data_IF_901502858474
#
_entry.id   IF_901502858474
#
_cell.length_a   1.000
_cell.length_b   1.000
_cell.length_c   1.000
_cell.angle_alpha   90.00
_cell.angle_beta   90.00
_cell.angle_gamma   90.00
#
_symmetry.space_group_name_H-M   'P 1'
#
loop_
_entity.id
_entity.type
_entity.pdbx_description
1 polymer ?
#
# COMPACT_ATOMS: atom_id res chain seq x y z
N UNK A 1 -55.13 -14.93 53.44
CA UNK A 1 -54.67 -15.73 52.78
C UNK A 1 -55.11 -15.28 50.85
N UNK A 2 -54.21 -13.66 50.60
CA UNK A 2 -52.72 -13.45 49.95
C UNK A 2 -52.66 -14.61 48.51
N UNK A 3 -52.28 -13.28 47.89
CA UNK A 3 -52.38 -13.79 46.47
C UNK A 3 -50.46 -14.11 45.70
N UNK A 4 -50.98 -15.09 45.21
CA UNK A 4 -49.40 -14.95 44.07
C UNK A 4 -49.27 -15.51 42.95
N UNK A 5 -49.49 -14.70 41.93
CA UNK A 5 -49.02 -14.47 40.40
C UNK A 5 -47.79 -14.85 40.19
N UNK A 6 -47.20 -15.77 39.97
CA UNK A 6 -45.69 -16.28 39.09
C UNK A 6 -45.80 -15.15 37.99
N UNK A 7 -45.04 -14.02 37.48
CA UNK A 7 -44.43 -13.40 36.79
C UNK A 7 -43.25 -14.17 36.46
N UNK A 8 -43.30 -14.69 35.14
CA UNK A 8 -42.09 -15.15 34.27
C UNK A 8 -41.28 -14.14 34.02
N UNK A 9 -40.11 -13.28 34.56
CA UNK A 9 -39.16 -12.45 34.11
C UNK A 9 -37.88 -13.13 33.55
N UNK A 10 -38.26 -12.55 32.07
CA UNK A 10 -37.05 -12.86 30.76
C UNK A 10 -35.82 -11.98 31.44
N UNK A 11 -35.15 -12.33 31.71
CA UNK A 11 -33.80 -11.88 32.20
C UNK A 11 -32.76 -12.44 30.92
N UNK A 12 -32.95 -10.77 29.87
CA UNK A 12 -32.48 -10.25 28.68
C UNK A 12 -31.08 -10.12 29.37
N UNK A 13 -30.23 -11.00 29.46
CA UNK A 13 -28.90 -10.85 29.76
C UNK A 13 -27.89 -10.04 29.06
N UNK A 14 -27.96 -8.75 28.47
CA UNK A 14 -27.19 -7.71 27.88
C UNK A 14 -26.24 -8.41 27.68
N UNK A 15 -25.53 -9.50 26.50
CA UNK A 15 -24.13 -9.03 26.64
C UNK A 15 -23.56 -7.76 26.30
N UNK A 16 -22.85 -6.74 27.06
CA UNK A 16 -22.25 -5.82 27.05
C UNK A 16 -20.92 -6.62 26.15
N UNK A 17 -21.02 -6.21 24.69
CA UNK A 17 -19.83 -6.56 23.85
C UNK A 17 -18.56 -5.36 24.48
N UNK A 18 -17.61 -5.73 24.64
CA UNK A 18 -16.49 -4.81 25.24
C UNK A 18 -16.35 -4.28 24.22
N UNK A 19 -16.64 -2.49 24.14
CA UNK A 19 -16.14 -1.70 23.70
C UNK A 19 -14.95 -1.61 23.52
N UNK A 20 -14.14 -2.03 22.52
CA UNK A 20 -12.57 -1.88 22.69
C UNK A 20 -12.09 -0.67 23.02
N UNK A 21 -11.33 -0.62 24.22
CA UNK A 21 -11.46 0.22 24.87
C UNK A 21 -9.80 0.66 23.60
N UNK A 22 -9.91 1.77 23.83
CA UNK A 22 -8.67 2.75 23.81
C UNK A 22 -7.49 2.20 23.90
N UNK A 23 -6.72 1.08 23.67
CA UNK A 23 -6.07 0.26 24.42
C UNK A 23 -4.65 0.55 23.12
N UNK A 24 -4.03 1.16 23.31
CA UNK A 24 -2.47 1.42 22.46
C UNK A 24 -2.60 1.28 21.33
N UNK A 25 -3.37 2.04 20.73
CA UNK A 25 -2.49 2.32 18.83
C UNK A 25 -1.51 2.70 19.06
N UNK A 26 -0.11 1.62 18.43
CA UNK A 26 1.23 2.05 17.98
C UNK A 26 1.11 3.03 16.79
N UNK A 27 1.25 4.39 17.41
CA UNK A 27 1.46 5.27 16.45
C UNK A 27 2.28 5.62 15.21
N UNK A 28 3.71 4.71 15.67
CA UNK A 28 4.58 4.50 15.14
C UNK A 28 4.89 3.64 14.00
N UNK A 29 3.84 2.40 13.91
CA UNK A 29 3.79 1.90 12.71
C UNK A 29 2.61 1.94 11.87
N UNK A 30 2.63 1.33 10.70
CA UNK A 30 1.34 1.21 10.21
C UNK A 30 0.19 0.42 11.32
N UNK A 31 -0.89 0.93 10.98
CA UNK A 31 -2.20 0.37 11.71
C UNK A 31 -2.06 -1.59 10.99
N UNK A 32 -2.39 -1.37 9.71
CA UNK A 32 -2.54 -2.23 8.88
C UNK A 32 -1.64 -2.26 7.57
N UNK A 33 -0.88 -3.11 7.14
CA UNK A 33 0.46 -3.19 6.25
C UNK A 33 -0.31 -2.67 4.26
N UNK A 34 -1.33 -3.32 4.41
CA UNK A 34 -1.65 -3.47 2.92
C UNK A 34 -1.98 -2.18 2.65
N UNK A 35 -3.12 -1.64 3.32
CA UNK A 35 -3.88 -0.27 2.31
C UNK A 35 -3.91 0.60 3.77
N UNK A 36 -3.45 0.44 5.27
CA UNK A 36 -3.70 1.39 6.43
C UNK A 36 -1.96 1.74 6.50
N UNK A 37 -1.32 1.81 5.37
CA UNK A 37 0.07 1.69 5.15
C UNK A 37 1.11 2.37 6.07
N UNK A 38 0.28 3.94 6.35
CA UNK A 38 0.92 5.07 6.65
C UNK A 38 0.50 5.21 8.40
N UNK A 39 2.05 5.32 8.91
CA UNK A 39 1.73 5.87 10.65
C UNK A 39 1.09 6.95 10.76
N UNK A 40 0.31 6.76 11.83
CA UNK A 40 -0.28 7.94 12.73
C UNK A 40 0.84 9.35 12.77
N UNK A 41 1.56 8.57 13.69
CA UNK A 41 3.22 9.31 13.40
C UNK A 41 3.76 10.35 12.31
N UNK A 42 3.51 9.43 11.25
CA UNK A 42 4.08 10.06 10.08
C UNK A 42 3.33 10.96 9.76
N UNK A 43 1.34 11.03 9.69
CA UNK A 43 1.22 12.03 9.32
C UNK A 43 1.10 13.03 10.17
N UNK A 44 1.21 13.03 11.76
CA UNK A 44 0.99 14.25 12.61
C UNK A 44 2.53 14.85 12.15
N UNK A 45 4.19 13.92 11.99
CA UNK A 45 5.05 14.88 11.95
C UNK A 45 5.01 15.97 11.12
N UNK A 46 5.52 17.38 11.23
CA UNK A 46 5.07 18.59 10.73
C UNK A 46 5.99 18.57 9.68
N UNK A 47 7.38 18.14 9.73
CA UNK A 47 8.50 18.04 8.88
C UNK A 47 8.60 16.99 7.95
N UNK A 48 7.20 16.57 8.27
CA UNK A 48 6.72 15.31 6.82
C UNK A 48 7.47 15.81 5.43
N UNK A 49 7.93 15.12 4.59
CA UNK A 49 7.72 15.35 3.31
C UNK A 49 6.30 15.44 2.41
N UNK A 50 5.39 14.74 2.78
CA UNK A 50 3.96 14.67 2.29
C UNK A 50 3.64 15.70 2.11
N UNK A 51 3.27 15.98 1.43
CA UNK A 51 1.96 17.27 0.93
C UNK A 51 0.68 16.48 1.34
N UNK A 52 0.81 16.18 2.50
CA UNK A 52 -0.97 15.82 2.98
C UNK A 52 -2.09 17.00 2.93
N UNK A 53 -2.99 16.56 2.29
CA UNK A 53 -3.88 17.39 2.41
C UNK A 53 -5.04 17.35 3.58
N UNK A 54 -6.16 18.53 4.10
CA UNK A 54 -6.94 18.65 4.81
C UNK A 54 -8.60 18.66 4.25
N UNK A 55 -9.41 18.34 4.67
CA UNK A 55 -9.69 17.63 6.22
C UNK A 55 -9.03 16.03 5.99
N UNK A 56 -8.85 15.28 5.00
CA UNK A 56 -8.50 13.83 4.72
C UNK A 56 -7.51 13.33 5.78
N UNK A 57 -6.60 14.43 5.90
CA UNK A 57 -5.06 13.91 6.89
C UNK A 57 -5.75 13.49 8.26
N UNK A 58 -6.16 14.45 8.48
CA UNK A 58 -6.88 14.85 9.85
C UNK A 58 -7.89 13.44 9.77
N UNK A 59 -9.35 13.32 9.37
CA UNK A 59 -10.10 12.23 9.00
C UNK A 59 -9.28 10.92 9.14
N UNK A 60 -8.44 10.47 8.54
CA UNK A 60 -7.30 9.93 8.58
C UNK A 60 -7.33 8.93 10.10
N UNK A 61 -6.16 9.63 10.63
CA UNK A 61 -5.90 9.55 11.96
C UNK A 61 -6.86 10.07 12.68
N UNK A 62 -8.54 9.95 12.69
CA UNK A 62 -9.46 10.33 13.78
C UNK A 62 -10.11 8.73 13.56
N UNK A 63 -10.23 8.33 12.17
CA UNK A 63 -11.14 7.34 11.74
C UNK A 63 -10.14 6.11 12.64
N UNK A 64 -9.00 5.98 12.22
CA UNK A 64 -8.28 4.74 12.82
C UNK A 64 -8.09 4.61 14.18
N UNK A 65 -7.94 5.91 15.24
CA UNK A 65 -8.37 6.28 16.38
C UNK A 65 -9.69 5.83 16.79
N UNK A 66 -10.81 6.02 15.88
CA UNK A 66 -11.87 5.51 16.56
C UNK A 66 -12.59 4.12 15.96
N UNK A 67 -11.39 3.72 15.32
CA UNK A 67 -11.55 2.05 14.65
C UNK A 67 -12.80 2.50 13.48
N UNK A 68 -13.10 3.89 12.45
CA UNK A 68 -13.76 3.42 11.60
C UNK A 68 -13.20 3.18 10.61
N UNK A 69 -12.73 2.21 10.42
CA UNK A 69 -11.60 1.41 9.33
C UNK A 69 -11.92 2.11 7.77
N UNK A 70 -13.39 2.05 7.11
CA UNK A 70 -13.95 2.31 5.82
C UNK A 70 -13.17 3.76 5.89
N UNK A 71 -13.86 5.09 7.10
CA UNK A 71 -13.41 6.39 6.72
C UNK A 71 -12.01 6.52 6.75
N UNK A 72 -11.31 5.48 7.45
CA UNK A 72 -9.57 5.92 7.13
C UNK A 72 -9.10 5.22 5.86
N UNK A 73 -9.67 4.02 5.58
CA UNK A 73 -9.14 3.44 3.90
C UNK A 73 -9.87 5.30 3.31
N UNK A 74 -10.56 5.32 3.19
CA UNK A 74 -11.17 6.71 2.13
C UNK A 74 -10.43 7.81 2.13
N UNK A 75 -9.87 7.85 3.59
CA UNK A 75 -9.67 9.60 3.75
C UNK A 75 -7.86 9.16 3.50
N UNK A 76 -7.24 8.45 3.85
CA UNK A 76 -6.24 7.25 2.81
C UNK A 76 -5.39 7.55 1.22
N UNK A 77 -6.88 7.69 0.85
CA UNK A 77 -6.48 7.77 -0.80
C UNK A 77 -6.84 9.07 -1.14
N UNK A 78 -6.99 9.81 -0.14
CA UNK A 78 -7.36 11.28 -0.54
C UNK A 78 -6.67 12.51 0.06
N UNK A 79 -5.82 12.26 1.08
CA UNK A 79 -5.27 12.96 1.49
C UNK A 79 -3.36 13.10 0.89
N UNK A 80 -3.48 12.85 0.03
CA UNK A 80 -2.13 13.33 -1.39
C UNK A 80 -2.75 14.19 -2.11
N UNK A 81 -3.85 14.59 -1.90
CA UNK A 81 -4.68 15.62 -3.15
C UNK A 81 -4.87 15.11 -4.18
N UNK A 82 -4.57 13.99 -4.66
CA UNK A 82 -4.50 13.17 -5.87
C UNK A 82 -6.08 12.66 -6.65
N UNK A 83 -7.11 13.51 -5.90
CA UNK A 83 -8.30 12.97 -6.27
C UNK A 83 -9.18 14.04 -6.85
N UNK A 84 -9.19 14.10 -8.28
CA UNK A 84 -9.81 15.59 -9.01
C UNK A 84 -11.06 15.20 -9.32
N UNK A 85 -11.96 15.80 -9.36
CA UNK A 85 -13.47 15.57 -9.79
C UNK A 85 -13.54 14.36 -9.57
N UNK A 86 -13.83 13.65 -8.01
CA UNK A 86 -13.51 12.31 -8.18
C UNK A 86 -13.20 11.09 -8.60
N UNK A 87 -11.77 11.41 -9.62
CA UNK A 87 -11.05 10.11 -10.19
C UNK A 87 -9.82 10.55 -9.47
N UNK A 88 -9.04 9.38 -9.31
CA UNK A 88 -7.51 9.50 -9.27
C UNK A 88 -6.46 10.30 -10.63
N UNK A 89 -6.13 11.10 -10.04
CA UNK A 89 -5.04 12.03 -10.79
C UNK A 89 -4.00 10.84 -11.71
N UNK A 90 -3.73 11.37 -13.01
CA UNK A 90 -3.28 10.34 -13.80
C UNK A 90 -4.33 9.30 -14.41
N UNK A 91 -5.50 9.11 -13.61
CA UNK A 91 -6.36 7.79 -14.14
C UNK A 91 -7.56 7.77 -14.68
N UNK A 92 -8.44 7.45 -14.94
CA UNK A 92 -10.01 7.39 -15.47
C UNK A 92 -11.02 6.84 -14.30
N UNK A 93 -10.00 6.03 -13.19
CA UNK A 93 -10.73 5.73 -11.71
C UNK A 93 -11.46 6.15 -11.10
N UNK A 94 -12.88 6.12 -10.66
CA UNK A 94 -12.80 6.46 -9.03
C UNK A 94 -12.01 5.01 -7.89
N UNK A 95 -11.87 6.44 -6.75
CA UNK A 95 -11.31 5.62 -5.45
C UNK A 95 -11.52 4.23 -5.44
N UNK A 96 -13.23 4.15 -5.49
CA UNK A 96 -13.56 2.51 -5.41
C UNK A 96 -13.08 1.40 -6.34
N UNK A 97 -12.59 1.87 -7.61
CA UNK A 97 -12.57 1.09 -8.57
C UNK A 97 -11.12 0.70 -8.43
N UNK A 98 -10.22 1.76 -8.21
CA UNK A 98 -8.37 1.64 -7.72
C UNK A 98 -8.50 1.11 -6.27
N UNK A 99 -9.36 0.67 -5.37
CA UNK A 99 -9.26 0.11 -4.08
C UNK A 99 -9.61 -1.47 -4.26
N UNK A 100 -11.03 -1.44 -5.59
CA UNK A 100 -11.22 -2.75 -5.98
C UNK A 100 -9.41 -3.53 -6.54
N UNK A 101 -9.56 -2.66 -7.40
CA UNK A 101 -7.99 -3.14 -8.52
C UNK A 101 -7.08 -3.67 -7.03
N UNK A 102 -6.10 -2.69 -6.11
CA UNK A 102 -5.46 -3.57 -5.41
C UNK A 102 -5.86 -4.27 -4.53
N UNK A 103 -6.86 -4.75 -4.00
CA UNK A 103 -7.62 -5.57 -3.35
C UNK A 103 -7.47 -6.70 -3.93
N UNK A 104 -7.93 -6.94 -5.51
CA UNK A 104 -7.85 -8.30 -5.90
C UNK A 104 -6.40 -8.64 -6.45
N UNK A 105 -5.58 -7.51 -6.04
CA UNK A 105 -3.86 -7.84 -6.67
C UNK A 105 -3.43 -8.81 -5.54
N UNK A 106 -3.73 -7.66 -4.34
CA UNK A 106 -3.36 -8.45 -2.65
C UNK A 106 -3.94 -9.81 -2.58
N UNK A 107 -5.08 -9.63 -2.88
CA UNK A 107 -5.36 -11.24 -2.58
C UNK A 107 -4.65 -12.42 -3.63
N UNK A 108 -4.24 -12.20 -4.37
CA UNK A 108 -3.65 -12.67 -5.45
C UNK A 108 -2.22 -13.20 -5.46
N UNK A 109 -1.71 -12.03 -4.64
CA UNK A 109 -0.28 -11.94 -4.39
C UNK A 109 0.02 -12.21 -2.98
N UNK A 110 -0.80 -11.91 -1.84
CA UNK A 110 -0.48 -11.87 -0.77
C UNK A 110 -1.66 -12.15 0.13
N UNK A 111 -2.36 -13.46 -0.22
CA UNK A 111 -3.72 -13.98 0.32
C UNK A 111 -3.36 -13.93 1.66
N UNK A 112 -2.92 -14.16 2.23
CA UNK A 112 -2.57 -14.35 4.00
C UNK A 112 -2.62 -12.87 4.69
N UNK A 113 -1.69 -11.76 4.43
CA UNK A 113 -1.77 -10.56 4.26
C UNK A 113 -3.14 -10.01 4.04
N UNK A 114 -3.64 -10.47 2.90
CA UNK A 114 -4.86 -9.76 2.87
C UNK A 114 -6.26 -10.37 3.72
N UNK A 115 -6.22 -11.69 3.94
CA UNK A 115 -7.16 -12.41 4.90
C UNK A 115 -6.90 -11.46 6.36
N UNK A 116 -5.88 -11.47 6.74
CA UNK A 116 -5.27 -10.46 7.73
C UNK A 116 -5.95 -9.27 7.95
N UNK A 117 -5.77 -8.02 7.04
CA UNK A 117 -6.03 -7.10 6.72
C UNK A 117 -7.73 -7.00 6.87
N UNK A 118 -8.87 -8.45 6.50
CA UNK A 118 -10.33 -8.09 6.29
C UNK A 118 -10.40 -8.75 7.76
N UNK A 119 -9.64 -9.43 8.68
CA UNK A 119 -9.86 -9.66 9.97
C UNK A 119 -9.51 -8.79 11.10
N UNK A 120 -8.88 -7.55 10.77
CA UNK A 120 -8.99 -6.43 11.35
C UNK A 120 -10.20 -5.27 11.01
N UNK A 121 -10.64 -5.26 10.02
CA UNK A 121 -11.83 -4.48 9.16
C UNK A 121 -13.03 -4.62 9.84
N UNK A 122 -13.21 -6.07 10.19
CA UNK A 122 -14.55 -7.04 10.36
C UNK A 122 -14.94 -6.23 12.20
N UNK A 123 -13.98 -5.76 12.71
CA UNK A 123 -14.02 -5.29 13.87
C UNK A 123 -14.37 -3.34 13.77
N UNK A 124 -15.19 -3.09 12.55
CA UNK A 124 -15.00 -1.62 12.06
C UNK A 124 -16.29 -1.09 13.23
N UNK A 125 -15.99 0.58 13.80
CA UNK A 125 -17.12 0.48 14.59
C UNK A 125 -18.43 1.00 13.64
N UNK A 126 -19.43 1.23 14.65
CA UNK A 126 -20.77 1.22 14.18
C UNK A 126 -20.86 2.49 13.88
N UNK A 127 -20.33 3.53 13.75
CA UNK A 127 -20.05 5.21 13.46
C UNK A 127 -19.83 5.18 11.87
N UNK A 128 -18.91 3.97 11.26
CA UNK A 128 -18.13 4.03 9.80
C UNK A 128 -19.31 4.26 8.90
N UNK A 129 -18.82 5.27 8.25
CA UNK A 129 -20.08 5.68 7.19
C UNK A 129 -19.47 5.13 5.77
N UNK A 130 -17.84 4.99 5.69
CA UNK A 130 -17.44 4.00 4.48
C UNK A 130 -17.31 2.85 4.46
N UNK A 131 -18.88 2.13 5.13
CA UNK A 131 -18.51 0.90 4.96
C UNK A 131 -18.79 0.09 3.60
N UNK A 132 -19.11 0.79 2.91
CA UNK A 132 -19.33 0.49 1.29
C UNK A 132 -17.92 0.12 0.58
N UNK A 133 -16.63 0.60 1.18
CA UNK A 133 -15.39 0.12 1.02
C UNK A 133 -15.00 -1.15 1.73
N UNK A 134 -15.62 -1.42 2.77
CA UNK A 134 -15.28 -2.91 3.67
C UNK A 134 -15.74 -3.69 2.70
N UNK A 135 -16.86 -3.93 2.20
CA UNK A 135 -18.11 -4.66 1.90
C UNK A 135 -16.91 -4.72 0.30
N UNK A 136 -17.03 -3.70 -0.41
CA UNK A 136 -15.60 -4.03 -1.37
C UNK A 136 -15.03 -5.19 -1.42
N UNK A 137 -13.73 -4.63 -0.34
CA UNK A 137 -13.10 -5.54 0.11
C UNK A 137 -13.13 -6.71 0.25
N UNK A 138 -14.49 -7.10 0.90
CA UNK A 138 -15.26 -8.29 1.83
C UNK A 138 -15.44 -9.39 0.40
N UNK A 139 -16.46 -8.33 -0.51
CA UNK A 139 -16.62 -9.21 -1.87
C UNK A 139 -15.54 -9.53 -2.77
N UNK A 140 -14.30 -8.62 -3.03
CA UNK A 140 -13.10 -9.20 -3.65
C UNK A 140 -12.47 -10.49 -3.06
N UNK A 141 -12.53 -10.74 -2.08
CA UNK A 141 -12.32 -12.04 -1.29
C UNK A 141 -13.17 -13.42 -1.81
N UNK A 142 -14.60 -13.00 -1.86
CA UNK A 142 -15.00 -13.87 -2.59
C UNK A 142 -14.48 -14.49 -4.28
N UNK A 143 -13.86 -13.51 -5.12
CA UNK A 143 -14.05 -13.49 -6.46
C UNK A 143 -12.42 -14.55 -7.01
N UNK A 144 -12.93 -15.40 -8.44
CA UNK A 144 -11.90 -16.06 -8.54
C UNK A 144 -10.47 -14.65 -9.19
N UNK A 145 -9.22 -14.41 -8.65
CA UNK A 145 -8.46 -13.87 -8.92
C UNK A 145 -7.26 -14.75 -9.32
N UNK A 146 -7.57 -16.11 -9.34
CA UNK A 146 -6.36 -16.79 -10.21
C UNK A 146 -5.63 -16.50 -11.48
N UNK A 147 -6.57 -15.92 -11.97
CA UNK A 147 -5.73 -15.33 -13.73
C UNK A 147 -4.85 -13.89 -13.00
N UNK A 148 -4.83 -13.60 -11.83
CA UNK A 148 -4.30 -12.38 -11.80
C UNK A 148 -3.02 -12.82 -11.06
N UNK A 149 -2.59 -14.06 -10.76
CA UNK A 149 -1.25 -14.76 -10.82
C UNK A 149 -0.65 -14.93 -11.77
N UNK A 150 -0.69 -14.78 -13.00
CA UNK A 150 -0.30 -15.07 -14.29
C UNK A 150 0.17 -13.23 -14.43
N UNK A 151 -0.04 -12.50 -14.12
CA UNK A 151 0.06 -10.82 -14.02
C UNK A 151 0.92 -10.41 -12.93
N UNK A 152 1.91 -11.36 -12.25
CA UNK A 152 2.89 -10.94 -11.97
C UNK A 152 4.44 -11.05 -11.91
N UNK A 153 4.04 -10.64 -13.32
CA UNK A 153 5.19 -10.28 -14.13
C UNK A 153 4.68 -8.27 -14.08
N UNK A 154 5.52 -7.66 -13.46
CA UNK A 154 5.87 -6.34 -13.09
C UNK A 154 5.98 -5.72 -14.90
N UNK A 155 4.73 -5.44 -15.59
CA UNK A 155 5.26 -4.59 -16.58
C UNK A 155 7.37 -3.96 -16.08
N UNK A 156 7.88 -3.68 -17.51
CA UNK A 156 9.10 -2.99 -17.38
C UNK A 156 9.07 -2.07 -18.56
N UNK A 157 9.80 -1.31 -18.26
CA UNK A 157 10.54 -0.27 -19.64
C UNK A 157 11.71 0.34 -19.43
N UNK A 158 12.29 -0.16 -20.23
CA UNK A 158 13.87 -0.15 -20.83
C UNK A 158 14.26 1.84 -20.85
N UNK A 159 14.98 2.42 -20.01
CA UNK A 159 15.38 3.62 -20.44
C UNK A 159 16.63 3.72 -20.84
N UNK A 160 16.69 3.06 -22.02
CA UNK A 160 17.94 3.10 -22.76
C UNK A 160 18.26 4.04 -23.75
N UNK A 161 20.04 4.32 -23.25
CA UNK A 161 20.77 5.57 -23.52
C UNK A 161 20.67 6.76 -22.36
N UNK A 162 19.89 6.77 -21.47
CA UNK A 162 19.55 7.26 -20.53
C UNK A 162 20.17 7.10 -19.01
N UNK A 163 20.88 7.73 -18.37
CA UNK A 163 21.49 7.31 -16.85
C UNK A 163 21.32 5.72 -16.86
N UNK A 164 22.29 5.86 -17.70
CA UNK A 164 22.66 4.02 -17.68
C UNK A 164 23.70 3.64 -16.25
N UNK A 165 23.38 2.93 -15.39
CA UNK A 165 24.38 1.91 -14.36
C UNK A 165 25.27 1.14 -14.96
N UNK A 166 26.35 0.69 -14.57
CA UNK A 166 26.89 -0.16 -14.71
C UNK A 166 26.35 -1.80 -14.46
N UNK A 167 25.94 -2.68 -15.57
CA UNK A 167 25.79 -3.82 -14.80
C UNK A 167 26.31 -4.68 -13.53
N UNK A 168 27.46 -4.56 -13.46
CA UNK A 168 28.06 -4.89 -12.30
C UNK A 168 27.50 -4.72 -11.31
N UNK A 169 27.47 -3.09 -11.09
CA UNK A 169 27.16 -2.37 -10.17
C UNK A 169 25.70 -2.85 -9.27
N UNK A 170 24.82 -2.95 -10.88
CA UNK A 170 23.12 -3.47 -10.29
C UNK A 170 22.55 -4.88 -9.95
N UNK A 171 23.74 -5.56 -10.66
CA UNK A 171 23.88 -7.15 -9.88
C UNK A 171 24.08 -7.31 -8.33
N UNK A 172 25.21 -6.32 -8.27
CA UNK A 172 25.53 -6.20 -6.90
C UNK A 172 25.11 -5.68 -5.79
N UNK A 173 24.17 -4.81 -6.45
CA UNK A 173 22.49 -4.13 -5.88
C UNK A 173 21.85 -4.96 -5.08
N UNK A 174 21.42 -5.66 -6.28
CA UNK A 174 20.15 -6.38 -6.16
C UNK A 174 20.91 -7.84 -4.81
N UNK A 175 21.86 -8.17 -4.82
CA UNK A 175 21.98 -9.32 -4.37
C UNK A 175 22.60 -9.12 -2.87
N UNK A 176 22.71 -7.71 -2.89
CA UNK A 176 23.09 -7.37 -1.62
C UNK A 176 21.50 -6.56 -0.88
N UNK A 177 20.66 -6.47 -1.56
CA UNK A 177 19.20 -6.04 -1.28
C UNK A 177 18.94 -7.09 -0.30
N UNK A 178 18.03 -6.44 0.66
CA UNK A 178 16.57 -7.49 1.69
C UNK A 178 15.39 -7.75 0.64
N UNK A 179 15.29 -8.58 0.91
CA UNK A 179 14.34 -9.49 0.35
C UNK A 179 13.17 -9.80 1.16
N UNK A 180 13.05 -9.09 2.35
CA UNK A 180 12.12 -8.54 3.51
C UNK A 180 10.67 -8.71 2.91
N UNK A 181 9.85 -9.08 3.14
CA UNK A 181 8.40 -8.62 2.74
C UNK A 181 7.46 -7.45 3.42
N UNK A 182 8.78 -6.84 4.37
CA UNK A 182 8.63 -5.65 4.71
C UNK A 182 8.30 -4.07 3.62
N UNK A 183 7.06 -3.36 3.74
CA UNK A 183 6.75 -1.96 3.42
C UNK A 183 8.14 -1.31 3.38
N UNK A 184 8.56 -0.77 2.83
CA UNK A 184 9.33 0.55 2.07
C UNK A 184 9.20 1.45 3.25
N UNK A 185 8.18 2.38 3.21
CA UNK A 185 7.63 3.55 3.62
C UNK A 185 7.49 4.78 2.84
N UNK A 186 6.87 5.59 3.16
CA UNK A 186 7.02 6.84 2.34
C UNK A 186 7.74 7.77 1.99
N UNK A 187 8.62 7.88 3.04
CA UNK A 187 9.78 8.91 3.00
C UNK A 187 10.88 8.48 2.13
N UNK A 188 11.34 6.84 1.75
CA UNK A 188 12.50 6.31 1.48
C UNK A 188 11.86 6.16 -0.12
N UNK A 189 12.62 7.08 -0.98
CA UNK A 189 12.83 7.26 -2.51
C UNK A 189 13.84 6.56 -3.04
N UNK A 190 14.83 6.54 -2.57
CA UNK A 190 16.03 5.71 -3.32
C UNK A 190 16.55 4.50 -1.62
N UNK A 191 16.09 3.61 -2.14
CA UNK A 191 15.90 2.18 -1.80
C UNK A 191 17.27 1.55 -1.05
N UNK A 192 18.04 1.71 -1.91
CA UNK A 192 19.41 0.84 -2.10
C UNK A 192 20.19 1.51 -3.28
N UNK A 193 21.54 1.28 -3.00
CA UNK A 193 22.25 1.68 -3.75
C UNK A 193 23.84 1.10 -3.49
N UNK A 194 24.38 0.90 -4.85
CA UNK A 194 25.88 -0.11 -4.92
C UNK A 194 26.49 0.58 -6.13
N UNK A 195 27.73 1.16 -5.72
CA UNK A 195 28.85 1.80 -7.11
C UNK A 195 27.61 2.96 -8.18
N UNK A 196 27.40 3.38 -8.62
CA UNK A 196 26.71 4.04 -10.32
C UNK A 196 25.27 3.46 -10.29
N UNK A 197 25.11 2.22 -9.36
CA UNK A 197 23.56 1.69 -9.52
C UNK A 197 22.44 2.17 -8.45
N UNK A 198 21.34 2.41 -8.64
CA UNK A 198 20.42 3.27 -7.66
C UNK A 198 19.11 2.54 -7.87
N UNK A 199 18.13 1.78 -6.69
CA UNK A 199 17.19 1.32 -7.05
C UNK A 199 16.13 2.55 -6.05
N UNK A 200 15.43 2.79 -6.53
CA UNK A 200 14.52 3.79 -6.37
C UNK A 200 13.03 3.31 -6.73
N UNK A 201 12.33 3.86 -5.50
CA UNK A 201 10.68 4.19 -6.25
C UNK A 201 10.15 5.47 -5.84
N UNK A 202 8.56 5.31 -6.70
CA UNK A 202 8.45 6.70 -6.88
C UNK A 202 7.50 6.86 -5.77
N UNK A 203 7.15 8.37 -5.55
CA UNK A 203 6.48 9.46 -4.86
C UNK A 203 4.97 8.17 -4.39
N UNK A 204 5.19 8.87 -2.94
CA UNK A 204 3.74 7.73 -2.25
C UNK A 204 2.26 8.89 -3.09
N UNK A 205 1.79 8.00 -3.68
CA UNK A 205 0.72 8.90 -4.01
C UNK A 205 -0.96 8.47 -3.95
N UNK A 206 -1.55 7.48 -4.84
CA UNK A 206 -2.45 7.05 -4.63
C UNK A 206 -2.28 5.34 -4.68
N UNK A 207 -1.33 5.47 -5.56
CA UNK A 207 -0.70 3.92 -5.14
C UNK A 207 -0.16 3.64 -3.55
N UNK A 208 -0.51 2.21 -3.57
CA UNK A 208 0.28 2.04 -2.06
C UNK A 208 1.46 1.46 -1.87
N UNK A 209 1.84 1.22 -0.88
CA UNK A 209 3.71 1.39 -0.75
C UNK A 209 3.78 0.29 -1.45
N UNK A 210 5.12 -0.15 -1.47
CA UNK A 210 5.68 -1.87 -2.46
C UNK A 210 7.00 -2.33 -1.20
N UNK A 211 6.76 -3.78 -0.96
CA UNK A 211 7.83 -4.20 0.27
C UNK A 211 9.31 -4.15 -0.65
N UNK A 212 10.03 -4.52 0.14
CA UNK A 212 11.61 -4.80 -0.75
C UNK A 212 11.77 -6.08 -1.05
N UNK A 213 10.76 -6.88 -1.16
CA UNK A 213 10.90 -8.59 -1.79
C UNK A 213 10.35 -7.93 -3.33
N UNK A 214 9.01 -6.80 -3.50
CA UNK A 214 8.78 -6.31 -4.72
C UNK A 214 9.81 -5.46 -5.45
N UNK A 215 10.23 -4.70 -4.84
CA UNK A 215 11.33 -4.14 -5.61
C UNK A 215 12.54 -4.76 -5.72
N UNK A 216 13.40 -5.50 -5.09
CA UNK A 216 13.70 -6.53 -5.69
C UNK A 216 13.70 -7.19 -7.09
N UNK A 217 12.18 -7.85 -6.41
CA UNK A 217 11.45 -8.83 -8.03
C UNK A 217 11.69 -7.75 -9.02
N UNK A 218 11.31 -6.59 -8.90
CA UNK A 218 11.26 -5.92 -10.14
C UNK A 218 12.48 -5.51 -10.76
N UNK A 219 13.65 -5.18 -9.88
CA UNK A 219 15.04 -5.08 -10.06
C UNK A 219 15.45 -5.78 -11.15
N UNK A 220 15.13 -7.45 -10.43
CA UNK A 220 15.79 -8.42 -10.88
C UNK A 220 15.40 -8.55 -12.55
N UNK A 221 13.66 -8.00 -12.90
CA UNK A 221 13.11 -8.08 -14.02
C UNK A 221 13.73 -7.01 -15.19
N UNK A 222 14.05 -6.03 -14.52
CA UNK A 222 14.50 -4.76 -14.92
C UNK A 222 16.61 -5.08 -15.63
N UNK A 223 17.22 -5.77 -14.61
CA UNK A 223 18.49 -6.13 -15.02
C UNK A 223 18.26 -7.29 -16.19
N UNK A 224 17.31 -8.13 -16.11
CA UNK A 224 17.21 -9.24 -17.17
C UNK A 224 16.99 -8.72 -18.89
N UNK A 225 16.07 -7.78 -18.56
CA UNK A 225 15.55 -7.20 -19.76
C UNK A 225 15.76 -5.77 -20.31
N UNK A 226 16.70 -5.46 -19.35
CA UNK A 226 17.01 -3.81 -19.63
C UNK A 226 18.68 -3.55 -20.15
N UNK A 227 19.08 -4.54 -19.58
CA UNK A 227 20.71 -4.67 -19.69
C UNK A 227 21.18 -4.54 -21.23
N UNK A 228 22.23 -3.74 -21.98
CA UNK A 228 22.35 -4.07 -23.17
C UNK A 228 24.45 -3.27 -23.19
N UNK A 229 24.80 -4.39 -24.23
CA UNK A 229 25.96 -3.46 -24.33
C UNK A 229 25.70 -2.14 -25.10
N UNK A 230 26.71 -1.12 -24.10
CA UNK A 230 26.62 0.14 -24.69
C UNK A 230 28.03 0.60 -24.57
N UNK A 231 28.60 1.89 -25.56
CA UNK A 231 29.74 2.38 -25.71
C UNK A 231 30.69 1.87 -24.80
N UNK A 232 32.03 1.75 -25.61
CA UNK A 232 33.08 0.72 -24.41
C UNK A 232 32.84 -0.85 -24.29
N UNK A 233 31.78 -1.55 -24.87
CA UNK A 233 31.56 -2.47 -24.89
C UNK A 233 31.29 -3.34 -23.07
N UNK A 234 30.88 -2.16 -23.09
CA UNK A 234 30.39 -2.54 -21.14
C UNK A 234 28.69 -2.38 -21.28
N UNK A 235 28.56 -3.63 -20.33
CA UNK A 235 26.92 -3.82 -20.31
C UNK A 235 26.27 -2.70 -19.23
N UNK A 236 25.56 -1.85 -19.82
CA UNK A 236 25.04 -1.23 -18.86
C UNK A 236 23.37 -1.47 -18.67
N UNK A 237 22.67 -0.87 -17.48
CA UNK A 237 21.46 -1.46 -17.17
C UNK A 237 20.82 0.16 -17.16
N UNK A 238 19.34 -0.08 -17.25
CA UNK A 238 18.35 1.50 -17.24
C UNK A 238 17.04 0.86 -17.05
N UNK A 239 16.22 1.06 -16.27
CA UNK A 239 15.07 0.68 -16.60
C UNK A 239 13.75 1.02 -15.56
N UNK A 240 12.53 1.24 -15.49
CA UNK A 240 11.55 1.04 -15.02
C UNK A 240 10.47 0.24 -14.90
N UNK A 241 9.99 -0.44 -13.79
CA UNK A 241 8.41 -0.47 -13.83
C UNK A 241 7.52 0.57 -14.61
N UNK A 242 6.72 0.49 -15.49
CA UNK A 242 5.51 1.35 -15.72
C UNK A 242 4.90 2.01 -14.69
N UNK A 243 4.58 2.97 -14.12
CA UNK A 243 3.60 3.83 -13.20
C UNK A 243 2.44 2.62 -13.75
N UNK A 244 2.12 1.77 -12.55
CA UNK A 244 1.18 1.22 -12.81
C UNK A 244 0.27 1.72 -11.42
N UNK A 245 -1.17 1.59 -11.35
CA UNK A 245 -2.50 1.93 -10.42
C UNK A 245 -2.00 1.48 -9.06
N UNK A 246 -1.45 0.26 -8.66
CA UNK A 246 -1.40 -0.80 -7.40
C UNK A 246 -0.37 -0.97 -6.68
N UNK A 247 0.65 -0.30 -7.81
CA UNK A 247 2.27 0.04 -6.51
C UNK A 247 2.47 0.96 -7.18
N UNK A 248 3.82 1.55 -6.25
CA UNK A 248 4.81 2.66 -7.02
C UNK A 248 5.40 2.17 -7.59
N UNK A 249 5.99 2.89 -8.46
CA UNK A 249 7.11 2.86 -9.64
C UNK A 249 8.17 2.16 -8.73
N UNK A 250 8.75 1.49 -9.76
CA UNK A 250 10.69 0.65 -9.18
C UNK A 250 11.21 1.24 -10.15
N UNK A 251 12.10 1.94 -10.15
CA UNK A 251 13.31 1.79 -10.94
C UNK A 251 14.66 2.06 -10.49
N UNK A 252 15.68 1.31 -11.64
CA UNK A 252 16.85 0.99 -11.52
C UNK A 252 17.97 1.67 -12.82
N UNK A 253 18.45 2.32 -12.21
CA UNK A 253 19.69 3.15 -13.25
C UNK A 253 20.56 3.72 -12.32
N UNK A 254 21.28 4.55 -12.60
CA UNK A 254 22.11 5.96 -12.96
C UNK A 254 21.76 6.92 -11.87
N UNK A 255 20.53 7.51 -12.16
CA UNK A 255 19.57 8.57 -11.76
C UNK A 255 19.93 8.60 -9.89
N UNK A 256 20.38 9.45 -9.68
CA UNK A 256 20.48 9.45 -7.95
C UNK A 256 18.83 9.77 -7.11
N UNK A 257 18.13 10.61 -8.00
CA UNK A 257 16.58 10.86 -7.48
C UNK A 257 15.39 11.02 -8.35
N UNK A 258 14.36 10.62 -7.83
CA UNK A 258 13.31 10.40 -8.79
C UNK A 258 12.74 8.97 -9.57
N UNK A 259 12.19 8.65 -10.06
CA UNK A 259 11.54 7.27 -10.54
C UNK A 259 10.33 8.33 -11.76
N UNK A 260 11.66 9.09 -12.52
CA UNK A 260 10.42 10.11 -13.88
C UNK A 260 11.50 9.13 -15.00
#
# INVERSE_FOLDING_TARGET
MEISRLILGIVVLAWRTPALSTANINETRPFEQLFLDISIGTVLDLNNSLQLVEPWASEYVSSIREARFGDALWARYHMFGTIVDGLVEGSNQTVMEALEESAMEYKATVPDDYRHALSVYANTSNNDKHRDVLDLLSAVHLRDVSHLKERATFGIKCDIGHNEAYRYNCLRLIELMSTSRAYIGAHDRTIFRYGNCHLRVGTLTHAPDVTYWTAHSVAELIEGHCTRECCNHQLKTSGYSPANRSHRKVCLSSKVWGCS
#
